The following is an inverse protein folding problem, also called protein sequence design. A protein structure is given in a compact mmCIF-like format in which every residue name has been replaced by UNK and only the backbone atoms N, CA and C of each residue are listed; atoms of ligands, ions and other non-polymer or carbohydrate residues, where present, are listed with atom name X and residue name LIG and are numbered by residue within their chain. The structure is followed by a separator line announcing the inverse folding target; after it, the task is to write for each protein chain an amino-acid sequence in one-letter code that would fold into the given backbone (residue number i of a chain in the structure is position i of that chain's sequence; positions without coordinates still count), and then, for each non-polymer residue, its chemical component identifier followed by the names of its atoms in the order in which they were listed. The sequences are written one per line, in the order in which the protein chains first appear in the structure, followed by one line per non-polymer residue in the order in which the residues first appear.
data_IF_253278630654
#
_entry.id   IF_253278630654
#
_cell.length_a   1.000
_cell.length_b   1.000
_cell.length_c   1.000
_cell.angle_alpha   90.00
_cell.angle_beta   90.00
_cell.angle_gamma   90.00
#
_symmetry.space_group_name_H-M   'P 1'
#
loop_
_entity.id
_entity.type
_entity.pdbx_description
1 polymer ?
#
# COMPACT_ATOMS: atom_id res chain seq x y z
N UNK A 1 -8.15 12.59 11.71
CA UNK A 1 -8.23 11.18 10.46
C UNK A 1 -7.75 12.20 9.62
N UNK A 2 -5.72 11.33 9.27
CA UNK A 2 -5.19 11.26 8.63
C UNK A 2 -5.45 10.82 7.14
N UNK A 3 -5.15 11.93 6.25
CA UNK A 3 -4.87 12.02 4.88
C UNK A 3 -3.85 11.32 4.80
N UNK A 4 -3.66 9.56 4.35
CA UNK A 4 -2.12 8.84 4.28
C UNK A 4 -1.95 8.40 2.51
N UNK A 5 -3.06 9.28 1.76
CA UNK A 5 -3.37 9.15 0.76
C UNK A 5 -3.99 9.97 -0.44
N UNK A 6 -2.85 11.06 -0.52
CA UNK A 6 -3.66 12.63 -1.13
C UNK A 6 -4.29 12.39 -2.21
N UNK A 7 -4.83 12.14 -3.19
CA UNK A 7 -5.25 11.50 -4.81
C UNK A 7 -5.93 12.77 -5.11
N UNK A 8 -6.87 13.64 -4.37
CA UNK A 8 -7.70 14.19 -4.09
C UNK A 8 -7.03 15.26 -4.76
N UNK A 9 -5.87 15.90 -3.90
CA UNK A 9 -5.01 17.24 -4.02
C UNK A 9 -3.93 16.91 -5.25
N UNK A 10 -4.09 15.99 -6.67
CA UNK A 10 -3.48 15.49 -7.58
C UNK A 10 -4.67 15.58 -8.86
N UNK A 11 -5.58 16.07 -8.38
CA UNK A 11 -7.08 15.56 -9.59
C UNK A 11 -6.49 16.93 -10.34
N UNK A 12 -6.28 18.15 -9.66
CA UNK A 12 -6.02 18.99 -10.63
C UNK A 12 -4.72 19.16 -11.31
N UNK A 13 -3.75 18.41 -11.34
CA UNK A 13 -2.63 18.22 -11.74
C UNK A 13 -3.14 17.74 -13.80
N UNK A 14 -1.72 17.75 -14.37
CA UNK A 14 -1.64 17.15 -15.63
C UNK A 14 -1.07 15.69 -15.71
N UNK A 15 -2.02 14.85 -15.47
CA UNK A 15 -1.76 13.47 -16.07
C UNK A 15 -2.31 12.29 -14.99
N UNK A 16 -2.02 11.22 -15.66
CA UNK A 16 -2.73 9.94 -15.30
C UNK A 16 -1.91 10.20 -13.44
N UNK A 17 -3.07 9.85 -12.33
CA UNK A 17 -2.41 9.78 -11.14
C UNK A 17 -2.34 7.87 -10.52
N UNK A 18 -0.93 7.78 -10.53
CA UNK A 18 -0.55 6.81 -9.89
C UNK A 18 -0.70 6.40 -8.31
N UNK A 19 -1.33 5.72 -7.69
CA UNK A 19 -1.93 5.92 -6.31
C UNK A 19 -0.65 4.76 -5.43
N UNK A 20 -0.13 4.81 -4.86
CA UNK A 20 0.19 3.71 -4.19
C UNK A 20 0.41 3.74 -2.25
N UNK A 21 -0.18 2.77 -2.02
CA UNK A 21 -0.73 2.09 -0.89
C UNK A 21 -0.32 1.48 -0.18
N UNK A 22 0.17 1.61 1.47
CA UNK A 22 1.05 0.79 2.37
C UNK A 22 0.46 0.50 3.09
N UNK A 23 -1.09 0.51 3.39
CA UNK A 23 -1.70 0.35 4.01
C UNK A 23 -2.33 -1.52 3.92
N UNK A 24 -1.50 -2.32 5.21
CA UNK A 24 -1.64 -3.44 4.77
C UNK A 24 -3.25 -4.08 5.31
N UNK A 25 -3.82 -4.41 4.23
CA UNK A 25 -4.47 -5.14 4.73
C UNK A 25 -4.19 -6.63 4.96
N UNK A 26 -4.37 -6.16 6.90
CA UNK A 26 -4.06 -7.75 7.64
C UNK A 26 -4.88 -9.09 7.36
N UNK A 27 -4.68 -9.57 6.99
CA UNK A 27 -4.81 -11.06 7.14
C UNK A 27 -4.87 -10.85 8.99
N UNK A 28 -5.82 -11.29 9.68
CA UNK A 28 -5.36 -11.48 11.35
C UNK A 28 -4.30 -12.42 11.25
N UNK A 29 -3.55 -13.59 10.03
CA UNK A 29 -3.05 -14.46 10.51
C UNK A 29 -1.62 -14.16 10.28
N UNK A 30 -1.01 -12.57 9.96
CA UNK A 30 0.22 -12.72 9.72
C UNK A 30 1.30 -12.55 11.27
N UNK A 31 1.34 -14.00 11.58
CA UNK A 31 2.44 -14.02 12.32
C UNK A 31 3.18 -15.34 11.06
N UNK A 32 4.73 -14.99 10.98
CA UNK A 32 5.65 -15.59 10.81
C UNK A 32 5.97 -16.97 11.15
N UNK A 33 5.34 -17.73 10.08
CA UNK A 33 4.99 -19.29 9.73
C UNK A 33 6.43 -20.10 10.22
N UNK A 34 7.17 -20.26 11.17
CA UNK A 34 8.19 -21.34 11.68
C UNK A 34 7.53 -22.38 12.02
N UNK A 35 7.63 -23.47 11.09
CA UNK A 35 6.98 -25.05 12.44
C UNK A 35 7.83 -24.70 13.42
N UNK A 36 6.92 -24.89 14.66
CA UNK A 36 7.44 -25.30 16.11
C UNK A 36 6.15 -25.01 17.09
N UNK A 37 6.15 -25.45 18.26
CA UNK A 37 4.97 -25.18 19.33
C UNK A 37 4.63 -23.85 19.37
N UNK A 38 3.35 -23.20 18.97
CA UNK A 38 3.25 -21.46 18.57
C UNK A 38 2.92 -21.23 20.57
N UNK A 39 4.36 -20.55 20.88
CA UNK A 39 4.03 -19.28 21.84
C UNK A 39 3.09 -17.73 20.72
N UNK A 40 1.41 -17.84 20.58
CA UNK A 40 1.22 -16.43 20.66
C UNK A 40 2.24 -15.24 20.68
N UNK A 41 3.05 -14.71 19.36
CA UNK A 41 3.42 -13.76 20.15
C UNK A 41 2.58 -12.05 19.99
N UNK A 42 2.09 -12.18 21.04
CA UNK A 42 1.60 -10.43 20.84
C UNK A 42 1.97 -9.36 20.36
N UNK A 43 1.59 -9.12 19.35
CA UNK A 43 2.11 -7.56 19.07
C UNK A 43 2.41 -6.60 20.01
N UNK A 44 3.30 -5.87 19.88
CA UNK A 44 4.00 -4.76 20.44
C UNK A 44 2.19 -3.44 20.81
N UNK A 45 2.92 -2.92 21.94
CA UNK A 45 1.45 -1.56 22.63
C UNK A 45 1.84 -0.97 20.92
N UNK A 46 3.13 -0.49 20.67
CA UNK A 46 3.37 0.15 18.94
C UNK A 46 2.65 0.13 18.24
N UNK A 47 3.18 -1.01 17.58
CA UNK A 47 2.40 -1.84 16.28
C UNK A 47 0.72 -1.77 17.05
N UNK A 48 0.66 -2.25 17.42
CA UNK A 48 -1.56 -2.13 18.42
C UNK A 48 -1.73 -0.61 17.89
N UNK A 49 -1.45 0.46 18.61
CA UNK A 49 -1.26 2.14 18.23
C UNK A 49 -1.95 2.31 16.85
N UNK A 50 -0.43 1.84 15.92
CA UNK A 50 -0.56 2.30 14.45
C UNK A 50 -1.49 1.51 14.10
N UNK A 51 -1.84 0.17 14.40
CA UNK A 51 -2.94 -0.32 13.78
C UNK A 51 -4.27 0.20 13.76
N UNK A 52 -4.64 0.78 14.59
CA UNK A 52 -5.71 1.24 15.66
C UNK A 52 -6.00 2.55 14.31
N UNK A 53 -5.02 3.38 14.29
CA UNK A 53 -4.96 4.56 13.95
C UNK A 53 -5.06 4.19 12.58
N UNK A 54 -4.59 3.85 11.75
CA UNK A 54 -4.36 2.53 10.47
C UNK A 54 -6.11 2.14 9.74
N UNK A 55 -6.76 1.35 11.01
CA UNK A 55 -8.12 1.10 10.80
C UNK A 55 -9.01 2.19 10.87
N UNK A 56 -9.12 3.42 11.75
CA UNK A 56 -9.60 4.19 11.24
C UNK A 56 -9.07 5.24 9.88
N UNK A 57 -8.59 5.62 9.94
CA UNK A 57 -7.88 5.67 8.45
C UNK A 57 -8.46 4.80 7.00
N UNK A 58 -8.74 4.25 7.16
CA UNK A 58 -9.09 3.25 5.82
C UNK A 58 -10.17 3.42 5.43
N UNK A 59 -11.08 3.94 5.82
CA UNK A 59 -12.27 4.25 4.80
C UNK A 59 -12.12 5.57 4.05
N UNK A 60 -11.10 6.68 4.65
CA UNK A 60 -10.79 7.53 3.70
C UNK A 60 -10.11 7.28 2.66
N UNK A 61 -8.83 6.43 2.95
CA UNK A 61 -7.81 5.98 1.78
C UNK A 61 -8.34 4.42 0.81
N UNK A 62 -9.51 4.27 1.11
CA UNK A 62 -10.77 3.40 0.52
C UNK A 62 -11.52 4.47 -0.54
N UNK A 63 -11.96 5.64 -0.30
CA UNK A 63 -12.28 6.39 -1.04
C UNK A 63 -11.32 6.94 -2.37
N UNK A 64 -9.75 7.45 -1.49
CA UNK A 64 -8.92 8.14 -2.16
C UNK A 64 -8.37 7.18 -3.29
N UNK A 65 -8.40 5.99 -3.44
CA UNK A 65 -7.72 4.84 -3.92
C UNK A 65 -8.63 4.75 -5.51
N UNK A 66 -10.29 5.07 -4.52
CA UNK A 66 -11.12 4.97 -6.66
C UNK A 66 -11.26 6.32 -7.29
N UNK A 67 -10.03 7.18 -6.55
CA UNK A 67 -9.97 7.95 -7.70
C UNK A 67 -8.23 8.41 -8.27
N UNK A 68 -7.76 7.26 -8.01
CA UNK A 68 -6.47 7.28 -8.72
C UNK A 68 -7.15 6.51 -9.82
N UNK A 69 -5.94 6.70 -11.27
CA UNK A 69 -6.13 5.78 -12.12
C UNK A 69 -5.26 4.30 -12.56
N UNK A 70 -4.80 4.37 -11.25
CA UNK A 70 -3.75 2.91 -10.87
C UNK A 70 -3.37 3.19 -9.71
N UNK A 71 -3.77 1.77 -8.88
CA UNK A 71 -3.64 1.88 -7.34
C UNK A 71 -3.07 0.59 -7.31
N UNK A 72 -1.68 0.72 -6.66
CA UNK A 72 -0.34 -0.64 -6.47
C UNK A 72 -0.45 -0.19 -4.83
N UNK A 73 -0.54 -1.84 -4.30
CA UNK A 73 -0.67 -2.54 -3.05
C UNK A 73 0.51 -3.07 -3.11
N UNK A 74 1.53 -2.99 -2.51
CA UNK A 74 2.39 -3.74 -2.08
C UNK A 74 2.72 -4.44 -0.93
N UNK A 75 2.39 -5.92 -0.80
CA UNK A 75 1.99 -6.63 0.26
C UNK A 75 2.81 -6.47 1.06
N UNK A 76 2.78 -5.67 2.04
CA UNK A 76 4.29 -5.90 3.41
C UNK A 76 3.17 -5.87 4.86
N UNK A 77 2.09 -6.82 4.11
CA UNK A 77 1.63 -7.55 5.87
C UNK A 77 2.42 -8.41 6.87
N UNK A 78 3.88 -8.91 6.45
CA UNK A 78 4.93 -9.69 7.24
C UNK A 78 5.70 -8.64 7.62
N UNK A 79 5.92 -7.74 7.64
CA UNK A 79 6.77 -6.38 8.02
C UNK A 79 6.58 -5.76 8.81
N UNK A 80 6.88 -6.19 9.76
CA UNK A 80 6.25 -4.86 11.21
C UNK A 80 6.68 -3.38 11.24
N UNK A 81 5.98 -2.55 11.47
CA UNK A 81 5.92 -1.11 11.54
C UNK A 81 7.77 -0.53 11.73
N UNK A 82 8.15 -0.85 13.04
CA UNK A 82 9.50 -0.43 12.91
C UNK A 82 10.44 -1.05 12.45
N UNK A 83 10.67 -2.29 11.74
CA UNK A 83 11.15 -3.49 11.55
C UNK A 83 12.48 -2.80 9.90
N UNK A 84 13.14 -1.62 10.33
CA UNK A 84 13.98 -1.02 9.63
C UNK A 84 14.57 -2.21 8.51
N UNK A 85 15.07 -2.90 9.45
CA UNK A 85 16.25 -4.65 9.03
C UNK A 85 15.54 -4.87 8.06
N UNK A 86 14.55 -4.89 7.45
CA UNK A 86 13.68 -5.97 6.56
C UNK A 86 13.37 -4.94 5.33
N UNK A 87 14.14 -3.56 5.25
CA UNK A 87 13.74 -2.39 4.03
C UNK A 87 14.03 -3.46 2.85
N UNK A 88 14.97 -4.63 2.49
CA UNK A 88 14.92 -5.22 1.53
C UNK A 88 13.77 -5.83 0.71
N UNK A 89 13.09 -6.52 2.04
CA UNK A 89 11.63 -7.36 1.61
C UNK A 89 10.67 -6.41 1.40
N UNK A 90 10.33 -4.93 2.32
CA UNK A 90 9.71 -4.40 1.41
C UNK A 90 9.82 -3.54 0.14
N UNK A 91 11.16 -3.45 -0.25
CA UNK A 91 11.61 -2.94 -2.04
C UNK A 91 10.88 -3.94 -2.23
N UNK A 92 11.17 -5.32 -2.32
CA UNK A 92 10.98 -6.65 -3.46
C UNK A 92 9.32 -6.78 -3.20
N UNK A 93 8.84 -6.62 -2.21
CA UNK A 93 7.37 -6.46 -2.51
C UNK A 93 6.64 -5.17 -3.33
N UNK A 94 7.48 -3.82 -3.37
CA UNK A 94 7.21 -3.13 -4.17
C UNK A 94 7.48 -2.99 -5.38
N UNK A 95 8.67 -3.74 -6.08
CA UNK A 95 8.64 -4.43 -7.22
C UNK A 95 7.90 -5.35 -7.59
N UNK A 96 7.64 -6.31 -7.32
CA UNK A 96 6.52 -7.19 -7.78
C UNK A 96 5.36 -6.55 -7.74
N UNK A 97 4.69 -5.49 -6.79
CA UNK A 97 3.57 -4.82 -7.30
C UNK A 97 3.33 -3.83 -8.48
N UNK A 98 4.69 -3.02 -8.29
CA UNK A 98 4.69 -2.25 -9.47
C UNK A 98 5.18 -3.50 -10.80
N UNK A 99 5.20 -4.46 -10.70
CA UNK A 99 5.53 -5.44 -12.32
C UNK A 99 4.22 -5.64 -12.53
N UNK A 100 3.66 -5.97 -11.51
CA UNK A 100 2.19 -6.48 -11.58
C UNK A 100 1.08 -5.11 -12.52
N UNK A 101 1.46 -4.32 -11.93
CA UNK A 101 0.80 -2.93 -12.61
C UNK A 101 1.03 -2.14 -13.57
N UNK A 102 2.66 -3.16 -14.30
CA UNK A 102 2.67 -2.14 -15.19
C UNK A 102 2.04 -2.11 -16.60
N UNK A 103 1.78 -3.10 -17.27
CA UNK A 103 0.29 -3.42 -18.08
C UNK A 103 -0.65 -2.29 -18.02
N UNK A 104 -0.93 -2.02 -17.15
CA UNK A 104 -1.81 -1.28 -16.73
C UNK A 104 -1.64 0.43 -17.24
N UNK A 105 0.05 0.95 -16.13
CA UNK A 105 0.65 1.83 -16.35
C UNK A 105 1.03 2.36 -17.96
N UNK A 106 1.52 0.98 -18.53
CA UNK A 106 1.60 1.80 -19.99
C UNK A 106 0.69 1.98 -20.78
N UNK A 107 -0.65 1.31 -20.60
CA UNK A 107 -1.80 2.05 -21.31
C UNK A 107 -2.21 3.61 -21.50
N UNK A 108 -2.06 4.40 -19.84
CA UNK A 108 -2.28 5.33 -19.53
C UNK A 108 -1.09 6.13 -20.05
N UNK A 109 0.45 5.77 -20.25
CA UNK A 109 0.85 6.66 -20.85
C UNK A 109 0.66 6.54 -22.17
N UNK A 110 0.14 5.55 -22.91
CA UNK A 110 0.45 5.99 -24.38
C UNK A 110 -0.95 6.43 -24.11
N UNK A 111 -1.95 6.22 -23.83
CA UNK A 111 -3.14 7.30 -24.02
C UNK A 111 -3.41 8.71 -23.80
N UNK A 112 -2.52 8.67 -22.75
CA UNK A 112 -2.01 10.51 -22.23
C UNK A 112 -1.28 11.24 -23.54
N UNK A 113 -0.27 10.44 -23.99
CA UNK A 113 0.34 10.48 -25.18
C UNK A 113 -0.20 11.33 -26.20
N UNK A 114 -1.69 10.17 -26.70
CA UNK A 114 -2.21 10.87 -28.16
C UNK A 114 -3.52 11.88 -27.57
N UNK A 115 -3.23 12.62 -26.55
CA UNK A 115 -4.32 13.46 -25.88
C UNK A 115 -3.62 14.92 -26.05
N UNK A 116 -2.60 14.86 -26.38
CA UNK A 116 -1.20 16.15 -26.58
C UNK A 116 -1.07 16.25 -28.00
N UNK A 117 -1.91 15.29 -28.74
CA UNK A 117 -1.43 15.97 -30.20
C UNK A 117 -2.59 16.21 -30.99
#
# INVERSE_FOLDING_TARGET
MLNNLPVDTLADQEGPVIAVSIISRSSPDSTSSTPGPRVPRMPGIVDTLMRTMTIGSGMASAAAMAQADVVIQPDTSSIGFLEFHQIDRAREAGRMAAREALPQIMKLTTAAAGRRA
#
